data_IF_709856509978
#
_entry.id   IF_709856509978
#
_cell.length_a   1.000
_cell.length_b   1.000
_cell.length_c   1.000
_cell.angle_alpha   90.00
_cell.angle_beta   90.00
_cell.angle_gamma   90.00
#
_symmetry.space_group_name_H-M   'P 1'
#
loop_
_entity.id
_entity.type
_entity.pdbx_description
1 polymer ?
#
# COMPACT_ATOMS: atom_id res chain seq x y z
N UNK A 1 8.70 16.00 -5.69
CA UNK A 1 7.39 15.10 -4.57
C UNK A 1 8.16 13.80 -4.90
N UNK A 2 8.69 12.44 -4.40
CA UNK A 2 8.86 11.44 -4.44
C UNK A 2 7.58 10.69 -4.70
N UNK A 3 6.64 10.64 -6.27
CA UNK A 3 6.20 9.61 -6.10
C UNK A 3 6.15 8.18 -4.94
N UNK A 4 5.04 8.11 -4.58
CA UNK A 4 4.76 6.90 -3.67
C UNK A 4 5.01 5.85 -4.49
N UNK A 5 5.50 4.39 -4.15
CA UNK A 5 5.53 3.39 -4.86
C UNK A 5 4.46 2.73 -5.72
N UNK A 6 3.99 2.52 -6.47
CA UNK A 6 2.90 1.66 -7.61
C UNK A 6 3.20 0.96 -8.80
N UNK A 7 2.29 0.56 -8.58
CA UNK A 7 2.09 -0.65 -9.14
C UNK A 7 0.37 -1.15 -10.31
N UNK A 8 0.13 -1.35 -11.38
CA UNK A 8 -0.96 -2.10 -11.83
C UNK A 8 -1.19 -3.22 -11.77
N UNK A 9 -2.28 -4.01 -10.80
CA UNK A 9 -2.28 -5.47 -10.62
C UNK A 9 -3.85 -5.53 -10.71
N UNK A 10 -4.47 -6.41 -11.71
CA UNK A 10 -5.99 -6.83 -11.98
C UNK A 10 -6.85 -5.92 -12.53
N UNK A 11 -6.05 -4.81 -12.80
CA UNK A 11 -6.77 -3.47 -13.94
C UNK A 11 -6.83 -2.38 -12.31
N UNK A 12 -6.03 -2.61 -11.17
CA UNK A 12 -6.29 -1.89 -10.47
C UNK A 12 -4.48 -1.19 -10.46
N UNK A 13 -4.86 0.50 -10.08
CA UNK A 13 -3.47 0.74 -9.71
C UNK A 13 -3.27 0.60 -8.12
N UNK A 14 -2.37 -0.47 -7.57
CA UNK A 14 -1.70 -0.12 -6.32
C UNK A 14 -0.60 0.30 -5.74
N UNK A 15 -1.06 1.02 -4.74
CA UNK A 15 0.44 1.90 -4.21
C UNK A 15 0.38 1.60 -2.73
N UNK A 16 1.95 1.99 -1.82
CA UNK A 16 2.13 1.90 -0.68
C UNK A 16 2.20 3.34 -0.23
N UNK A 17 1.21 4.56 0.39
CA UNK A 17 1.64 5.12 1.18
C UNK A 17 2.29 5.03 2.51
N UNK A 18 3.27 6.11 3.06
CA UNK A 18 3.47 6.04 4.50
C UNK A 18 2.20 7.17 5.50
N UNK A 19 2.38 6.59 6.16
CA UNK A 19 1.19 7.63 7.00
C UNK A 19 1.45 7.48 8.61
N UNK A 20 1.28 8.86 8.68
CA UNK A 20 2.02 9.44 10.29
C UNK A 20 0.54 9.02 11.19
N UNK A 21 1.20 8.06 12.19
CA UNK A 21 0.50 8.22 13.30
C UNK A 21 0.42 8.43 14.22
N UNK A 22 1.38 9.35 15.00
CA UNK A 22 1.98 10.14 16.38
C UNK A 22 3.14 10.84 15.54
N UNK A 23 3.04 10.96 16.56
CA UNK A 23 4.33 12.45 16.84
C UNK A 23 5.64 11.39 16.28
N UNK A 24 6.43 11.04 15.14
CA UNK A 24 7.42 10.37 14.61
C UNK A 24 7.31 8.75 14.92
N UNK A 25 5.93 8.31 14.91
CA UNK A 25 5.56 7.01 14.00
C UNK A 25 4.77 6.91 12.97
N UNK A 26 5.28 6.34 11.99
CA UNK A 26 5.04 6.41 10.78
C UNK A 26 4.52 4.65 11.01
N UNK A 27 3.47 4.38 9.77
CA UNK A 27 3.05 3.17 9.22
C UNK A 27 2.35 3.50 8.26
N UNK A 28 2.38 2.10 7.70
CA UNK A 28 2.17 1.83 5.92
C UNK A 28 1.07 1.55 5.39
N UNK A 29 0.51 2.36 4.88
CA UNK A 29 -1.53 2.13 4.04
C UNK A 29 -1.23 1.41 2.56
N UNK A 30 -1.79 0.60 2.28
CA UNK A 30 -1.73 -0.08 0.81
C UNK A 30 -3.01 0.75 0.41
N UNK A 31 -2.65 1.37 -0.50
CA UNK A 31 -4.13 2.20 -1.59
C UNK A 31 -4.43 1.52 -2.61
N UNK A 32 -5.62 0.59 -2.68
CA UNK A 32 -6.49 0.52 -4.36
C UNK A 32 -6.96 1.15 -4.69
N UNK A 33 -6.77 1.51 -6.20
CA UNK A 33 -8.26 2.01 -6.85
C UNK A 33 -8.37 1.66 -7.99
N UNK A 34 -9.44 1.56 -8.88
CA UNK A 34 -9.55 1.00 -9.47
C UNK A 34 -9.53 2.16 -11.14
N UNK A 35 -8.56 1.35 -11.74
CA UNK A 35 -8.47 2.55 -13.31
C UNK A 35 -9.60 2.79 -14.03
N UNK A 36 -9.90 4.42 -13.97
CA UNK A 36 -10.82 4.99 -14.54
C UNK A 36 -11.85 5.86 -14.04
N UNK A 37 -12.19 4.77 -12.84
CA UNK A 37 -12.70 5.58 -11.79
C UNK A 37 -12.39 6.67 -10.54
N UNK A 38 -13.47 8.17 -10.87
CA UNK A 38 -12.48 8.73 -10.02
C UNK A 38 -12.62 8.78 -8.65
N UNK A 39 -13.70 7.69 -8.01
CA UNK A 39 -13.91 7.88 -6.36
C UNK A 39 -13.78 6.81 -5.45
N UNK A 40 -13.23 5.51 -6.55
CA UNK A 40 -13.05 4.43 -5.79
C UNK A 40 -11.70 3.95 -5.11
N UNK A 41 -10.94 5.01 -4.24
CA UNK A 41 -9.79 4.80 -3.56
C UNK A 41 -10.30 4.24 -2.16
N UNK A 42 -9.40 3.17 -2.15
CA UNK A 42 -9.74 2.04 -0.71
C UNK A 42 -8.45 2.36 0.11
N UNK A 43 -8.17 1.90 0.81
CA UNK A 43 -7.18 2.11 1.89
C UNK A 43 -7.07 0.29 2.99
N UNK A 44 -5.89 0.02 2.66
CA UNK A 44 -5.61 -1.44 3.54
C UNK A 44 -4.17 -1.05 4.48
N UNK A 45 -5.00 -1.46 5.65
CA UNK A 45 -3.55 -1.07 6.74
C UNK A 45 -3.07 -2.83 6.79
N UNK A 46 -1.64 -2.80 6.80
CA UNK A 46 -0.79 -4.36 7.07
C UNK A 46 -1.54 -4.92 7.90
N UNK A 47 -1.80 -6.82 7.96
CA UNK A 47 -2.11 -7.43 8.99
C UNK A 47 -1.42 -7.34 9.87
N UNK A 48 -0.31 -7.44 9.98
CA UNK A 48 0.94 -6.94 10.85
C UNK A 48 1.01 -5.08 11.01
N UNK A 49 0.70 -4.71 12.05
CA UNK A 49 0.45 -3.54 12.25
C UNK A 49 2.15 -3.13 12.85
N UNK A 50 3.07 -3.27 11.31
CA UNK A 50 4.06 -2.28 11.57
C UNK A 50 4.26 -0.71 11.98
N UNK A 51 4.91 -0.40 12.65
CA UNK A 51 5.49 0.99 12.22
C UNK A 51 6.89 1.34 12.30
N UNK A 52 7.52 2.82 12.26
CA UNK A 52 8.64 2.86 11.59
C UNK A 52 8.61 4.45 12.57
N UNK A 53 9.90 4.44 12.84
CA UNK A 53 10.58 5.35 13.04
C UNK A 53 11.20 6.41 12.01
N UNK A 54 11.80 6.05 10.61
CA UNK A 54 12.30 6.62 10.02
C UNK A 54 11.72 6.11 8.79
N UNK A 55 11.49 7.49 7.61
CA UNK A 55 10.45 7.40 6.53
C UNK A 55 11.76 6.77 5.80
N UNK A 56 12.63 6.71 5.74
CA UNK A 56 13.47 6.18 4.29
C UNK A 56 13.12 4.30 4.49
N UNK A 57 13.29 3.96 5.88
CA UNK A 57 13.22 2.71 6.32
C UNK A 57 11.44 2.25 5.71
N UNK A 58 10.92 2.89 6.46
CA UNK A 58 9.24 2.97 6.06
C UNK A 58 9.29 2.81 4.17
N UNK A 59 10.03 3.45 3.62
CA UNK A 59 9.71 3.54 2.17
C UNK A 59 10.37 2.48 1.96
N UNK A 60 11.45 1.50 2.31
CA UNK A 60 11.92 0.65 1.80
C UNK A 60 11.04 -0.63 1.92
N UNK A 61 9.97 -0.77 2.88
CA UNK A 61 9.24 -1.44 3.58
C UNK A 61 8.05 -1.26 2.55
N UNK A 62 7.65 -0.25 2.11
CA UNK A 62 6.54 0.15 1.72
C UNK A 62 6.86 -0.38 -0.22
N UNK A 63 8.12 -0.45 -0.97
CA UNK A 63 8.71 -1.28 -1.32
C UNK A 63 8.48 -2.96 -1.70
N UNK A 64 9.05 -3.24 -0.31
CA UNK A 64 8.96 -4.62 -0.02
C UNK A 64 7.60 -5.35 -0.32
N UNK A 65 6.59 -4.53 0.52
CA UNK A 65 5.22 -4.61 0.91
C UNK A 65 4.14 -4.88 -0.83
N UNK A 66 4.53 -3.69 -1.54
CA UNK A 66 4.01 -4.15 -2.78
C UNK A 66 4.89 -4.96 -3.99
N UNK A 67 5.87 -5.36 -3.39
CA UNK A 67 6.25 -6.11 -4.48
C UNK A 67 5.88 -7.55 -4.05
N UNK A 68 5.42 -7.90 -2.66
CA UNK A 68 4.68 -8.82 -2.44
C UNK A 68 3.09 -8.86 -2.58
N UNK A 69 2.37 -8.24 -3.32
CA UNK A 69 1.30 -8.43 -3.73
C UNK A 69 1.27 -8.90 -4.87
N UNK A 70 0.23 -9.53 -5.25
CA UNK A 70 0.78 -10.74 -6.26
C UNK A 70 -0.82 -10.75 -6.82
N UNK A 71 -2.23 -10.09 -6.29
CA UNK A 71 -3.11 -10.20 -7.32
C UNK A 71 -4.22 -8.98 -5.87
N UNK A 72 -5.45 -8.88 -6.83
CA UNK A 72 -6.59 -7.78 -5.90
C UNK A 72 -7.68 -8.90 -6.15
N UNK A 73 -8.66 -9.14 -5.08
CA UNK A 73 -9.79 -9.32 -5.25
C UNK A 73 -10.63 -8.19 -5.80
N UNK A 74 -11.50 -8.57 -7.09
CA UNK A 74 -12.15 -7.87 -7.98
C UNK A 74 -13.56 -7.35 -7.33
N UNK A 75 -14.03 -8.03 -6.03
CA UNK A 75 -15.60 -7.79 -5.51
C UNK A 75 -14.69 -6.51 -4.70
N UNK A 76 -13.96 -6.89 -3.94
CA UNK A 76 -13.70 -6.32 -2.68
C UNK A 76 -12.57 -5.22 -2.69
N UNK A 77 -11.50 -5.34 -3.47
CA UNK A 77 -10.48 -4.74 -3.74
C UNK A 77 -9.53 -4.86 -2.69
N UNK A 78 -9.12 -6.30 -1.95
CA UNK A 78 -8.42 -6.54 -1.08
C UNK A 78 -7.29 -6.71 -1.93
N UNK A 79 -5.82 -6.42 -1.48
CA UNK A 79 -4.91 -6.50 -1.94
C UNK A 79 -4.41 -8.15 -1.55
N UNK A 80 -4.22 -9.05 -2.16
CA UNK A 80 -3.62 -10.01 -1.86
C UNK A 80 -2.20 -10.68 -1.70
N UNK A 81 -1.55 -11.07 -1.15
CA UNK A 81 0.05 -10.74 -0.63
C UNK A 81 0.35 -12.52 -0.60
N UNK A 82 1.30 -12.72 -1.80
CA UNK A 82 2.14 -14.34 -2.20
C UNK A 82 3.34 -14.87 -0.62
N UNK A 83 2.92 -15.76 -0.55
CA UNK A 83 3.58 -16.26 0.65
C UNK A 83 5.39 -15.55 -0.15
N UNK A 84 6.05 -14.98 0.32
CA UNK A 84 7.27 -14.52 0.19
C UNK A 84 8.29 -15.68 0.77
#
# INVERSE_FOLDING_TARGET
MSAWPQRHIDGFQVGCEIVSLDTGVLAIEVTVRRSGDGEGLQRWSLPRFVTFADAAVARRHAELVLSGIVSVDKATGEPRYGIL
#
